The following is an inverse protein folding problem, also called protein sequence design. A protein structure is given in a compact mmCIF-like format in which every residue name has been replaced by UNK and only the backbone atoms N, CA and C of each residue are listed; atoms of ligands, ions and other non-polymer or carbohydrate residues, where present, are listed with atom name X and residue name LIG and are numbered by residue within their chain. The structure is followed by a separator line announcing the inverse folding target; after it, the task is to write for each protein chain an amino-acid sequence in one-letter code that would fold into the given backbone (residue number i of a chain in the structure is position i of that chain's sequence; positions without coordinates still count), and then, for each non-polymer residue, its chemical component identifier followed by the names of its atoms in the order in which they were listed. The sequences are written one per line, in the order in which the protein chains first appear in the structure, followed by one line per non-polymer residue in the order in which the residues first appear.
data_IF_219320446423
#
_entry.id   IF_219320446423
#
_cell.length_a   1.000
_cell.length_b   1.000
_cell.length_c   1.000
_cell.angle_alpha   90.00
_cell.angle_beta   90.00
_cell.angle_gamma   90.00
#
_symmetry.space_group_name_H-M   'P 1'
#
loop_
_entity.id
_entity.type
_entity.pdbx_description
1 polymer ?
#
# COMPACT_ATOMS: atom_id res chain seq x y z
N UNK A 1 -11.02 31.67 11.90
CA UNK A 1 -11.27 30.56 11.97
C UNK A 1 -10.51 29.62 11.06
N UNK A 2 -10.44 28.19 11.03
CA UNK A 2 -9.49 26.97 10.55
C UNK A 2 -10.28 27.00 9.47
N UNK A 3 -9.54 26.23 8.55
CA UNK A 3 -10.14 26.40 7.30
C UNK A 3 -10.78 24.66 7.25
N UNK A 4 -11.55 24.24 6.44
CA UNK A 4 -12.26 22.95 6.20
C UNK A 4 -11.03 21.95 5.96
N UNK A 5 -10.23 22.35 5.33
CA UNK A 5 -9.43 21.13 4.49
C UNK A 5 -7.99 20.78 6.02
N UNK A 6 -8.05 21.72 6.64
CA UNK A 6 -7.29 22.10 8.02
C UNK A 6 -7.79 21.09 9.02
N UNK A 7 -9.17 21.41 9.32
CA UNK A 7 -9.60 20.42 9.73
C UNK A 7 -10.07 19.07 9.96
N UNK A 8 -10.20 18.49 8.14
CA UNK A 8 -10.10 17.43 7.80
C UNK A 8 -8.59 16.56 7.78
N UNK A 9 -7.83 17.57 7.70
CA UNK A 9 -6.34 16.57 7.75
C UNK A 9 -5.81 16.94 9.30
N UNK A 10 -5.99 16.84 10.27
CA UNK A 10 -6.37 16.36 11.67
C UNK A 10 -7.04 15.87 12.34
N UNK A 11 -8.39 15.58 11.20
CA UNK A 11 -8.97 14.68 11.83
C UNK A 11 -8.65 12.94 10.94
N UNK A 12 -7.97 13.20 10.08
CA UNK A 12 -6.99 11.77 9.27
C UNK A 12 -5.69 11.42 9.85
N UNK A 13 -5.13 12.35 10.42
CA UNK A 13 -4.20 12.23 11.50
C UNK A 13 -4.26 11.93 12.05
N UNK A 14 -5.41 11.75 13.36
CA UNK A 14 -5.89 11.56 14.23
C UNK A 14 -6.18 10.14 14.26
N UNK A 15 -6.94 9.84 13.21
CA UNK A 15 -7.20 8.15 13.07
C UNK A 15 -5.96 7.63 12.63
N UNK A 16 -4.53 7.91 12.25
CA UNK A 16 -3.67 7.36 11.89
C UNK A 16 -2.85 7.61 12.89
N UNK A 17 -2.54 8.16 14.02
CA UNK A 17 -2.34 8.49 15.37
C UNK A 17 -2.63 7.23 15.86
N UNK A 18 -3.97 7.28 16.28
CA UNK A 18 -4.99 6.03 17.51
C UNK A 18 -4.92 5.09 17.04
N UNK A 19 -4.48 4.65 15.73
CA UNK A 19 -4.57 3.14 15.43
C UNK A 19 -6.00 2.86 15.04
N UNK A 20 -6.35 3.63 14.46
CA UNK A 20 -8.31 3.22 13.84
C UNK A 20 -7.96 2.51 12.51
N UNK A 21 -8.47 1.04 12.79
CA UNK A 21 -8.30 -0.16 11.85
C UNK A 21 -9.38 0.32 10.87
N UNK A 22 -8.77 0.57 9.40
CA UNK A 22 -9.84 0.59 8.16
C UNK A 22 -10.30 -1.14 7.89
N UNK A 23 -10.10 -2.32 8.56
CA UNK A 23 -10.97 -3.64 8.67
C UNK A 23 -11.56 -3.46 10.00
N UNK A 24 -11.61 -2.94 10.57
CA UNK A 24 -13.14 -2.80 11.80
C UNK A 24 -14.29 -1.89 11.48
N UNK A 25 -14.93 -2.16 12.28
CA UNK A 25 -16.47 -1.05 12.28
C UNK A 25 -15.97 0.03 13.28
N UNK A 26 -16.78 1.13 12.23
CA UNK A 26 -16.85 2.73 13.19
C UNK A 26 -17.05 2.27 14.21
N UNK A 27 -18.25 1.59 15.06
CA UNK A 27 -18.38 1.67 16.79
C UNK A 27 -17.39 1.24 17.75
N UNK A 28 -16.61 -0.01 16.88
CA UNK A 28 -15.40 -0.80 17.47
C UNK A 28 -14.21 0.71 17.32
N UNK A 29 -14.34 1.17 16.91
CA UNK A 29 -12.81 2.09 16.27
C UNK A 29 -13.09 3.17 17.42
N UNK A 30 -14.39 4.07 17.19
CA UNK A 30 -14.80 5.34 18.15
C UNK A 30 -14.18 5.37 19.27
N UNK A 31 -14.33 4.32 19.97
CA UNK A 31 -13.91 4.88 21.33
C UNK A 31 -12.15 5.19 21.48
N UNK A 32 -11.32 5.11 20.70
CA UNK A 32 -10.27 5.44 20.56
C UNK A 32 -10.05 6.65 20.13
N UNK A 33 -11.27 7.54 19.13
CA UNK A 33 -11.10 8.89 18.60
C UNK A 33 -11.99 9.74 19.62
N UNK A 34 -12.95 8.99 20.03
CA UNK A 34 -14.52 10.29 20.67
C UNK A 34 -13.85 11.09 22.15
N UNK A 35 -12.68 10.71 22.48
CA UNK A 35 -11.88 11.41 23.56
C UNK A 35 -11.25 12.88 23.15
N UNK A 36 -10.87 12.77 21.77
CA UNK A 36 -9.58 13.47 21.37
C UNK A 36 -10.70 14.92 20.74
N UNK A 37 -9.78 16.19 21.59
CA UNK A 37 -10.92 17.36 20.90
C UNK A 37 -10.65 17.70 19.70
N UNK A 38 -9.96 16.85 18.76
CA UNK A 38 -9.78 17.07 17.38
C UNK A 38 -11.07 16.64 16.81
N UNK A 39 -11.54 15.52 17.42
CA UNK A 39 -13.23 14.51 16.57
C UNK A 39 -14.52 15.65 16.77
N UNK A 40 -14.51 17.17 17.81
CA UNK A 40 -14.97 17.83 17.52
C UNK A 40 -15.07 19.05 16.72
N UNK A 41 -14.40 18.59 15.59
CA UNK A 41 -13.40 19.50 14.42
C UNK A 41 -14.26 19.74 13.23
N UNK A 42 -15.29 18.43 12.51
CA UNK A 42 -15.78 17.94 11.67
C UNK A 42 -17.64 17.39 12.42
N UNK A 43 -18.03 18.15 11.46
CA UNK A 43 -19.76 17.54 11.74
C UNK A 43 -19.91 15.96 11.22
N UNK A 44 -21.15 15.13 12.21
CA UNK A 44 -21.20 13.46 12.02
C UNK A 44 -21.02 13.57 10.75
N UNK A 45 -21.43 14.41 9.27
CA UNK A 45 -21.45 13.78 8.52
C UNK A 45 -20.35 14.09 7.49
N UNK A 46 -19.47 14.81 7.99
CA UNK A 46 -17.92 15.15 7.29
C UNK A 46 -17.21 13.77 8.08
N UNK A 47 -17.36 13.47 9.36
CA UNK A 47 -16.77 12.33 10.15
C UNK A 47 -16.73 10.90 9.04
N UNK A 48 -18.25 10.59 8.70
CA UNK A 48 -18.27 9.83 7.82
C UNK A 48 -17.62 9.79 6.48
N UNK A 49 -17.68 10.50 5.86
CA UNK A 49 -17.41 10.64 4.69
C UNK A 49 -15.51 10.35 4.73
N UNK A 50 -15.36 11.06 5.75
CA UNK A 50 -13.64 11.35 5.84
C UNK A 50 -13.09 9.77 6.28
N UNK A 51 -14.32 9.17 7.20
CA UNK A 51 -13.59 7.54 7.51
C UNK A 51 -14.15 6.49 6.33
N UNK A 52 -14.57 6.89 5.59
CA UNK A 52 -15.30 5.74 3.96
C UNK A 52 -13.59 5.91 3.21
N UNK A 53 -13.57 7.45 3.08
CA UNK A 53 -12.38 8.09 2.49
C UNK A 53 -11.35 6.74 3.31
N UNK A 54 -11.05 7.49 3.87
CA UNK A 54 -9.91 6.54 5.12
C UNK A 54 -9.94 5.35 4.95
N UNK A 55 -11.08 4.27 4.97
CA UNK A 55 -10.90 2.92 4.43
C UNK A 55 -10.46 2.66 3.03
N UNK A 56 -11.05 3.34 1.69
CA UNK A 56 -10.88 2.99 0.56
C UNK A 56 -9.30 3.16 -0.16
N UNK A 57 -8.89 4.58 0.85
CA UNK A 57 -7.44 4.78 0.53
C UNK A 57 -6.17 3.76 1.32
N UNK A 58 -7.03 3.02 2.33
CA UNK A 58 -5.92 1.96 2.94
C UNK A 58 -5.87 0.35 2.37
N UNK A 59 -7.28 0.10 1.47
CA UNK A 59 -7.40 -0.90 0.61
C UNK A 59 -6.62 -0.35 -0.45
N UNK A 60 -6.34 0.75 -1.09
CA UNK A 60 -5.80 0.92 -2.60
C UNK A 60 -4.24 1.37 -2.24
N UNK A 61 -3.68 1.44 -1.04
CA UNK A 61 -2.50 1.05 -0.16
C UNK A 61 -1.94 -0.29 -0.51
N UNK A 62 -2.66 -0.97 0.48
CA UNK A 62 -2.84 -2.53 0.36
C UNK A 62 -2.24 -3.22 -1.43
N UNK A 63 -3.60 -2.56 -2.07
CA UNK A 63 -3.91 -3.32 -3.36
C UNK A 63 -2.34 -2.26 -4.12
N UNK A 64 -2.30 -1.64 -3.91
CA UNK A 64 -0.69 -0.66 -4.60
C UNK A 64 0.55 -1.43 -3.86
N UNK A 65 0.74 -1.70 -2.83
CA UNK A 65 2.00 -2.24 -2.08
C UNK A 65 2.78 -3.58 -2.72
N UNK A 66 1.24 -4.56 -3.05
CA UNK A 66 1.48 -5.81 -3.43
C UNK A 66 2.00 -5.28 -5.07
N UNK A 67 1.26 -4.65 -5.59
CA UNK A 67 1.78 -4.39 -7.41
C UNK A 67 3.30 -3.86 -7.14
N UNK A 68 3.71 -2.73 -6.42
CA UNK A 68 5.20 -2.51 -6.78
C UNK A 68 6.20 -3.52 -6.00
N UNK A 69 5.72 -4.70 -5.26
CA UNK A 69 6.46 -5.28 -4.67
C UNK A 69 6.71 -6.16 -5.64
N UNK A 70 5.39 -6.69 -6.40
CA UNK A 70 6.07 -7.70 -7.89
C UNK A 70 6.38 -7.31 -9.14
N UNK A 71 6.43 -5.81 -9.01
CA UNK A 71 7.17 -5.13 -10.01
C UNK A 71 8.65 -4.66 -9.90
N UNK A 72 8.71 -4.62 -8.59
CA UNK A 72 10.29 -4.70 -8.15
C UNK A 72 10.61 -5.65 -8.02
N UNK A 73 10.14 -6.94 -7.57
CA UNK A 73 11.00 -8.15 -8.10
C UNK A 73 11.24 -8.43 -8.97
N UNK A 74 10.47 -8.02 -10.62
CA UNK A 74 10.58 -8.43 -11.75
C UNK A 74 11.54 -7.67 -12.02
N UNK A 75 11.78 -5.93 -11.91
CA UNK A 75 12.89 -5.53 -12.61
C UNK A 75 14.49 -5.63 -12.42
N UNK A 76 14.25 -6.13 -10.48
CA UNK A 76 15.72 -6.49 -9.96
C UNK A 76 15.72 -8.44 -11.02
N UNK A 77 14.72 -8.81 -10.84
CA UNK A 77 15.44 -9.87 -11.84
C UNK A 77 15.91 -10.08 -13.35
N UNK A 78 14.86 -8.50 -13.39
CA UNK A 78 15.75 -8.21 -14.95
C UNK A 78 17.11 -7.93 -14.91
N UNK A 79 17.52 -7.04 -13.66
CA UNK A 79 19.09 -6.35 -13.58
C UNK A 79 19.74 -7.57 -13.31
N UNK A 80 19.15 -8.06 -12.83
CA UNK A 80 20.40 -9.54 -12.32
C UNK A 80 20.59 -10.39 -13.63
N UNK A 81 19.46 -10.34 -14.68
CA UNK A 81 19.76 -11.01 -16.21
C UNK A 81 20.73 -9.92 -17.00
N UNK A 82 20.66 -8.77 -16.86
CA UNK A 82 21.24 -7.95 -17.48
C UNK A 82 22.79 -7.96 -16.86
N UNK A 83 23.11 -7.99 -16.12
CA UNK A 83 24.45 -8.09 -15.02
C UNK A 83 25.33 -9.35 -15.58
N UNK A 84 24.48 -10.31 -15.36
CA UNK A 84 24.74 -11.77 -15.25
C UNK A 84 25.45 -12.11 -17.14
N UNK A 85 25.83 -10.79 -18.23
CA UNK A 85 26.15 -11.11 -19.23
C UNK A 85 25.80 -12.42 -19.84
N UNK A 86 24.37 -13.23 -19.44
CA UNK A 86 24.41 -14.40 -20.18
C UNK A 86 23.45 -13.63 -21.72
N UNK A 87 24.14 -14.19 -22.52
CA UNK A 87 24.48 -14.36 -23.65
C UNK A 87 22.68 -14.12 -24.40
N UNK A 88 22.49 -13.57 -25.46
CA UNK A 88 21.32 -13.91 -26.09
C UNK A 88 20.70 -15.82 -26.53
N UNK A 89 21.80 -16.04 -26.61
CA UNK A 89 21.90 -17.59 -26.72
C UNK A 89 21.18 -18.53 -25.34
N UNK A 90 21.47 -17.92 -24.24
CA UNK A 90 20.84 -18.71 -23.10
C UNK A 90 19.36 -18.20 -22.63
N UNK A 91 18.58 -17.44 -23.51
CA UNK A 91 17.42 -16.99 -23.26
C UNK A 91 16.47 -18.15 -24.11
N UNK A 92 16.79 -18.86 -24.75
CA UNK A 92 16.12 -20.15 -25.65
C UNK A 92 15.80 -21.60 -24.63
N UNK A 93 14.50 -21.79 -24.20
CA UNK A 93 14.67 -22.91 -23.45
C UNK A 93 15.40 -24.84 -24.05
N UNK A 94 15.47 -24.22 -25.32
CA UNK A 94 16.06 -25.22 -25.73
C UNK A 94 17.48 -25.71 -25.29
N UNK A 95 18.34 -24.38 -25.05
CA UNK A 95 20.18 -24.15 -24.85
C UNK A 95 20.00 -24.39 -23.70
N UNK A 96 19.80 -24.52 -22.52
CA UNK A 96 19.92 -24.91 -21.70
C UNK A 96 20.25 -26.26 -20.85
N UNK A 97 18.88 -26.73 -21.72
CA UNK A 97 18.85 -28.27 -21.65
C UNK A 97 20.57 -29.21 -22.48
N UNK A 98 20.54 -28.40 -23.47
CA UNK A 98 21.81 -29.39 -24.17
C UNK A 98 23.17 -28.85 -23.48
N UNK A 99 23.22 -27.88 -22.53
CA UNK A 99 24.53 -27.59 -21.94
C UNK A 99 24.82 -28.48 -20.94
N UNK A 100 23.81 -29.10 -20.28
CA UNK A 100 23.50 -29.79 -19.25
C UNK A 100 23.41 -31.20 -19.64
N UNK A 101 23.74 -31.68 -20.65
CA UNK A 101 24.01 -33.23 -21.57
C UNK A 101 25.19 -33.32 -21.70
N UNK A 102 26.16 -32.04 -22.08
CA UNK A 102 27.37 -32.37 -22.80
C UNK A 102 28.61 -32.19 -21.67
N UNK A 103 28.53 -32.27 -20.42
CA UNK A 103 29.29 -32.18 -19.05
C UNK A 103 28.99 -33.15 -18.76
N UNK A 104 28.92 -34.39 -19.37
CA UNK A 104 28.46 -36.34 -18.74
C UNK A 104 29.04 -36.71 -19.80
#
# INVERSE_FOLDING_TARGET
MVPLEERINHFRDMLLERGVSAFSTWEKELHKIVFDPRYLLLNPEERKQIFEQFIKARIKEEYKEKKNKLLQAKEEFRKLLEESKLTPRIQDPKYCIAKATLEF
#
